data_IF_009180341043
#
_entry.id   IF_009180341043
#
_cell.length_a   1.000
_cell.length_b   1.000
_cell.length_c   1.000
_cell.angle_alpha   90.00
_cell.angle_beta   90.00
_cell.angle_gamma   90.00
#
_symmetry.space_group_name_H-M   'P 1'
#
loop_
_entity.id
_entity.type
_entity.pdbx_description
1 polymer ?
#
# COMPACT_ATOMS: atom_id res chain seq x y z
N UNK A 1 -3.27 11.74 25.87
CA UNK A 1 -1.43 11.02 25.64
C UNK A 1 -1.28 10.96 24.03
N UNK A 2 -0.31 11.93 23.76
CA UNK A 2 0.36 12.45 22.07
C UNK A 2 0.62 10.67 21.88
N UNK A 3 -0.11 10.22 21.03
CA UNK A 3 0.26 8.66 20.39
C UNK A 3 1.46 9.31 19.44
N UNK A 4 2.47 8.42 19.06
CA UNK A 4 3.89 8.96 18.09
C UNK A 4 2.87 8.55 17.26
N UNK A 5 2.56 9.53 16.42
CA UNK A 5 1.90 9.64 15.05
C UNK A 5 2.89 9.48 14.34
N UNK A 6 4.12 9.49 14.61
CA UNK A 6 5.89 9.57 13.68
C UNK A 6 6.14 8.07 13.23
N UNK A 7 6.21 7.08 14.54
CA UNK A 7 5.68 5.59 13.85
C UNK A 7 4.96 5.33 13.38
N UNK A 8 3.87 5.39 13.64
CA UNK A 8 2.51 4.79 13.73
C UNK A 8 1.95 5.30 12.24
N UNK A 9 2.77 6.42 11.70
CA UNK A 9 2.22 6.75 10.25
C UNK A 9 3.41 6.54 9.34
N UNK A 10 4.49 5.62 9.76
CA UNK A 10 5.69 5.34 8.59
C UNK A 10 6.46 6.25 8.55
N UNK A 11 6.67 7.45 9.29
CA UNK A 11 7.77 8.59 9.11
C UNK A 11 8.89 7.90 9.20
N UNK A 12 9.38 6.98 8.90
CA UNK A 12 11.04 6.42 8.70
C UNK A 12 11.27 6.06 7.41
N UNK A 13 12.46 7.10 7.75
CA UNK A 13 13.33 6.97 6.16
C UNK A 13 14.00 5.66 6.23
N UNK A 14 13.58 5.47 4.21
CA UNK A 14 14.35 4.03 4.52
C UNK A 14 15.18 4.51 2.99
N UNK A 15 15.81 3.96 2.21
CA UNK A 15 16.08 4.01 1.01
C UNK A 15 15.59 3.33 0.23
N UNK A 16 14.90 4.68 -1.08
CA UNK A 16 14.22 4.52 -1.72
C UNK A 16 14.10 3.14 -3.15
N UNK A 17 15.79 3.08 -2.90
CA UNK A 17 16.45 1.54 -3.73
C UNK A 17 16.14 0.40 -3.41
N UNK A 18 14.55 -0.59 -3.28
CA UNK A 18 14.83 -1.41 -2.76
C UNK A 18 16.29 -2.59 -2.59
N UNK A 19 16.81 -2.04 -4.00
CA UNK A 19 18.03 -3.10 -4.06
C UNK A 19 19.05 -2.73 -2.81
N UNK A 20 19.17 -1.37 -2.77
CA UNK A 20 19.87 -1.48 -1.31
C UNK A 20 19.56 -2.24 0.17
N UNK A 21 18.03 -2.19 0.42
CA UNK A 21 17.60 -2.84 1.11
C UNK A 21 17.50 -4.51 0.68
N UNK A 22 17.24 -5.20 0.22
CA UNK A 22 17.75 -6.57 -0.30
C UNK A 22 18.76 -6.93 -1.09
N UNK A 23 19.70 -6.11 -1.36
CA UNK A 23 21.01 -7.12 -1.63
C UNK A 23 20.94 -7.39 -2.91
N UNK A 24 21.64 -8.83 -2.71
CA UNK A 24 21.31 -9.70 -3.90
C UNK A 24 20.25 -10.98 -3.54
N UNK A 25 19.50 -10.68 -2.60
CA UNK A 25 18.47 -11.48 -1.66
C UNK A 25 17.48 -11.15 -2.37
N UNK A 26 16.40 -12.56 -2.79
CA UNK A 26 15.34 -11.96 -2.97
C UNK A 26 13.55 -11.64 -1.62
N UNK A 27 14.75 -11.59 -0.46
CA UNK A 27 14.00 -11.67 0.37
C UNK A 27 14.45 -11.81 1.68
N UNK A 28 14.50 -10.26 2.71
CA UNK A 28 15.81 -10.52 3.90
C UNK A 28 15.14 -11.22 5.01
N UNK A 29 13.65 -12.23 5.10
CA UNK A 29 13.75 -13.41 5.87
C UNK A 29 12.48 -14.32 4.95
N UNK A 30 12.86 -15.66 4.74
CA UNK A 30 12.08 -16.71 4.67
C UNK A 30 10.33 -16.53 4.08
N UNK A 31 9.32 -16.62 3.05
CA UNK A 31 8.41 -16.22 3.82
C UNK A 31 7.57 -17.55 4.05
N UNK A 32 6.67 -17.18 5.10
CA UNK A 32 5.81 -18.21 5.57
C UNK A 32 4.58 -18.34 4.94
N UNK A 33 3.69 -19.19 4.87
CA UNK A 33 2.46 -19.03 5.03
C UNK A 33 1.41 -18.68 5.87
N UNK A 34 1.13 -17.46 5.87
CA UNK A 34 0.36 -16.23 6.83
C UNK A 34 -1.00 -16.18 5.95
N UNK A 35 -2.04 -16.96 6.60
CA UNK A 35 -3.81 -17.02 5.62
C UNK A 35 -4.17 -15.68 5.65
N UNK A 36 -5.26 -15.38 4.67
CA UNK A 36 -5.91 -14.51 4.09
C UNK A 36 -7.24 -14.09 5.27
N UNK A 37 -7.36 -15.16 6.34
CA UNK A 37 -8.28 -14.82 7.34
C UNK A 37 -7.40 -14.47 8.56
N UNK A 38 -6.20 -14.87 8.79
CA UNK A 38 -4.96 -14.05 10.00
C UNK A 38 -4.81 -12.73 9.46
N UNK A 39 -4.95 -12.14 8.31
CA UNK A 39 -5.12 -10.79 7.64
C UNK A 39 -6.38 -9.79 7.89
N UNK A 40 -6.36 -9.41 9.22
CA UNK A 40 -7.71 -8.04 9.37
C UNK A 40 -7.63 -7.22 9.03
N UNK A 41 -8.95 -6.37 8.21
CA UNK A 41 -8.67 -5.74 7.44
C UNK A 41 -9.10 -4.53 9.13
N UNK A 42 -8.71 -3.47 9.10
CA UNK A 42 -9.41 -2.57 10.68
C UNK A 42 -10.58 -1.65 10.59
N UNK A 43 -11.61 -2.51 9.77
CA UNK A 43 -12.44 -2.06 9.70
C UNK A 43 -13.24 -1.40 11.30
N UNK A 44 -13.01 -1.72 12.14
CA UNK A 44 -13.49 -1.30 13.54
C UNK A 44 -13.01 0.30 13.69
N UNK A 45 -11.71 0.60 13.11
CA UNK A 45 -11.56 1.78 13.08
C UNK A 45 -12.90 2.46 11.77
N UNK A 46 -13.74 3.48 12.19
CA UNK A 46 -14.45 4.03 11.16
C UNK A 46 -13.95 4.87 10.22
N UNK A 47 -12.44 5.90 10.25
CA UNK A 47 -12.05 6.71 8.87
C UNK A 47 -11.89 5.05 8.35
N UNK A 48 -11.70 4.00 8.68
CA UNK A 48 -11.56 2.69 7.37
C UNK A 48 -12.43 2.69 6.72
N UNK A 49 -13.26 2.08 7.65
CA UNK A 49 -14.74 1.87 7.23
C UNK A 49 -15.33 2.96 6.05
N UNK A 50 -15.57 4.21 6.23
CA UNK A 50 -15.36 4.88 5.50
C UNK A 50 -14.91 5.30 4.16
N UNK A 51 -13.61 5.52 4.43
CA UNK A 51 -12.91 5.05 2.96
C UNK A 51 -12.82 3.77 2.15
N UNK A 52 -13.10 2.29 2.78
CA UNK A 52 -13.50 1.49 2.19
C UNK A 52 -14.66 2.03 0.98
N UNK A 53 -15.97 2.51 2.06
CA UNK A 53 -17.44 2.87 1.34
C UNK A 53 -16.82 3.78 -0.03
N UNK A 54 -16.08 4.66 0.63
CA UNK A 54 -15.69 5.89 -0.58
C UNK A 54 -15.00 5.36 -1.67
N UNK A 55 -14.18 4.76 -1.76
CA UNK A 55 -12.96 4.16 -2.60
C UNK A 55 -14.01 3.01 -3.44
N UNK A 56 -14.55 2.43 -2.42
CA UNK A 56 -15.93 1.46 -3.27
C UNK A 56 -16.86 2.09 -4.56
N UNK A 57 -17.51 3.23 -4.31
CA UNK A 57 -18.69 4.16 -4.93
C UNK A 57 -17.46 4.65 -5.88
N UNK A 58 -16.42 4.86 -6.35
CA UNK A 58 -15.63 5.51 -7.23
C UNK A 58 -14.85 5.01 -7.77
N UNK A 59 -14.27 3.82 -7.59
CA UNK A 59 -13.08 2.90 -8.11
C UNK A 59 -14.02 1.87 -9.05
N UNK A 60 -13.55 1.27 -10.15
CA UNK A 60 -13.77 0.01 -10.91
C UNK A 60 -13.75 -1.17 -9.99
N UNK A 61 -14.56 -1.62 -10.20
CA UNK A 61 -14.70 -3.32 -8.86
C UNK A 61 -13.11 -3.86 -9.26
N UNK A 62 -12.37 -4.36 -10.45
CA UNK A 62 -11.07 -4.18 -10.87
C UNK A 62 -9.86 -3.70 -9.96
N UNK A 63 -10.02 -2.41 -10.08
CA UNK A 63 -9.17 -1.55 -9.23
C UNK A 63 -9.24 -1.30 -7.62
N UNK A 64 -10.64 -1.51 -7.22
CA UNK A 64 -10.97 -2.04 -5.91
C UNK A 64 -10.69 -3.59 -5.55
N UNK A 65 -10.63 -4.51 -6.10
CA UNK A 65 -9.93 -5.59 -5.75
C UNK A 65 -8.51 -5.58 -5.72
N UNK A 66 -7.74 -4.79 -6.74
CA UNK A 66 -6.25 -4.64 -6.51
C UNK A 66 -5.58 -3.91 -5.31
N UNK A 67 -6.37 -2.43 -5.16
CA UNK A 67 -6.53 -1.91 -3.71
C UNK A 67 -6.42 -3.02 -2.25
N UNK A 68 -7.50 -4.09 -1.97
CA UNK A 68 -7.23 -5.10 -1.82
C UNK A 68 -6.17 -5.59 -1.58
N UNK A 69 -5.95 -6.51 -2.72
CA UNK A 69 -5.04 -7.33 -2.89
C UNK A 69 -3.55 -6.62 -2.46
N UNK A 70 -3.77 -5.40 -2.54
CA UNK A 70 -2.40 -4.26 -2.48
C UNK A 70 -2.16 -4.20 -0.68
N UNK A 71 -3.27 -4.14 -0.33
CA UNK A 71 -3.67 -4.23 1.10
C UNK A 71 -3.06 -5.51 1.69
N UNK A 72 -3.82 -6.67 1.28
CA UNK A 72 -3.11 -7.96 2.05
C UNK A 72 -1.45 -8.32 1.76
N UNK A 73 -1.01 -7.68 0.74
CA UNK A 73 0.53 -8.34 0.59
C UNK A 73 1.55 -7.09 1.21
N UNK A 74 0.88 -6.18 1.46
CA UNK A 74 1.45 -5.28 2.13
C UNK A 74 2.23 -5.34 3.82
N UNK A 75 0.59 -6.25 4.21
CA UNK A 75 0.24 -6.93 5.05
C UNK A 75 1.27 -7.73 5.31
N UNK A 76 1.53 -8.70 4.62
CA UNK A 76 2.14 -10.01 4.48
C UNK A 76 3.90 -9.44 4.52
N UNK A 77 4.12 -8.51 3.22
CA UNK A 77 5.79 -7.99 3.64
C UNK A 77 5.83 -7.37 4.95
N UNK A 78 5.23 -6.20 4.88
CA UNK A 78 5.62 -5.91 6.20
C UNK A 78 6.07 -6.48 7.71
N UNK A 79 4.78 -7.82 7.96
CA UNK A 79 5.12 -8.68 9.06
C UNK A 79 6.64 -10.04 8.84
N UNK A 80 6.73 -10.33 7.58
CA UNK A 80 7.66 -11.46 7.27
C UNK A 80 9.10 -10.31 6.96
N UNK A 81 9.09 -9.50 6.32
CA UNK A 81 10.35 -8.51 5.77
C UNK A 81 11.07 -7.97 6.77
N UNK A 82 10.12 -7.38 7.20
CA UNK A 82 10.19 -5.95 7.95
C UNK A 82 8.99 -6.12 9.50
N UNK A 83 9.57 -6.64 10.33
CA UNK A 83 9.26 -7.17 11.80
C UNK A 83 8.84 -5.87 12.16
N UNK A 84 10.45 -5.48 12.45
CA UNK A 84 10.78 -3.87 13.30
C UNK A 84 9.43 -3.12 12.84
N UNK A 85 9.25 -2.52 11.80
CA UNK A 85 8.59 -1.68 11.13
C UNK A 85 7.36 -2.16 11.56
N UNK A 86 6.79 -3.37 10.75
CA UNK A 86 5.22 -3.92 11.11
C UNK A 86 4.75 -3.85 13.02
N UNK A 87 5.83 -4.06 13.87
CA UNK A 87 5.63 -3.86 15.42
C UNK A 87 4.98 -2.05 15.53
N UNK A 88 4.93 -1.40 14.87
CA UNK A 88 4.76 -0.06 15.10
C UNK A 88 4.28 0.83 14.13
N UNK A 89 3.97 0.42 13.05
CA UNK A 89 3.04 0.68 11.58
C UNK A 89 1.53 0.18 12.38
N UNK A 90 1.07 1.23 12.00
CA UNK A 90 -0.78 1.17 12.12
C UNK A 90 -1.16 0.71 11.02
N UNK A 91 -1.78 -0.29 11.03
CA UNK A 91 -2.55 -1.30 10.22
C UNK A 91 -3.85 -0.54 10.26
N UNK A 92 -4.22 0.60 10.60
CA UNK A 92 -5.31 1.51 10.07
C UNK A 92 -4.78 2.52 8.89
N UNK A 93 -3.13 2.87 9.17
CA UNK A 93 -2.70 3.84 8.22
C UNK A 93 -2.37 2.93 7.39
N UNK A 94 -2.21 1.57 7.17
CA UNK A 94 -1.65 0.93 5.94
C UNK A 94 -3.21 0.55 5.10
N UNK A 95 -4.18 0.41 5.58
CA UNK A 95 -5.36 -0.01 4.96
C UNK A 95 -5.86 1.51 4.30
N UNK A 96 -5.77 2.80 5.41
CA UNK A 96 -6.32 4.16 4.64
C UNK A 96 -5.11 4.43 3.55
N UNK A 97 -4.25 3.78 3.62
CA UNK A 97 -2.69 4.21 2.27
C UNK A 97 -3.09 3.24 1.11
N UNK A 98 -3.29 2.33 1.28
CA UNK A 98 -3.90 1.32 0.11
C UNK A 98 -5.14 1.20 -0.45
N UNK A 99 -6.14 2.09 0.40
CA UNK A 99 -7.68 1.46 -0.20
C UNK A 99 -7.66 2.73 -1.34
N UNK A 100 -6.99 3.70 -1.12
CA UNK A 100 -7.25 5.11 -2.12
C UNK A 100 -6.19 5.30 -2.97
N UNK A 101 -5.32 4.49 -3.05
CA UNK A 101 -3.79 5.14 -3.74
C UNK A 101 -4.13 5.08 -5.26
N UNK A 102 -5.16 4.12 -6.17
CA UNK A 102 -4.72 4.41 -7.18
C UNK A 102 -6.42 5.31 -7.55
N UNK A 103 -7.35 6.44 -6.36
CA UNK A 103 -8.25 7.09 -7.05
C UNK A 103 -8.14 8.00 -8.00
N UNK A 104 -6.68 8.35 -8.01
CA UNK A 104 -6.73 9.05 -9.66
C UNK A 104 -7.60 8.35 -10.59
N UNK A 105 -7.27 7.52 -11.17
CA UNK A 105 -7.95 6.55 -11.91
C UNK A 105 -9.57 6.21 -12.18
N UNK A 106 -10.22 6.77 -10.86
CA UNK A 106 -11.50 7.10 -11.65
C UNK A 106 -12.03 7.45 -12.34
N UNK A 107 -13.05 7.27 -12.88
CA UNK A 107 -13.60 8.33 -14.09
C UNK A 107 -13.66 9.67 -13.93
N UNK A 108 -14.35 10.08 -12.95
CA UNK A 108 -14.36 11.69 -12.29
C UNK A 108 -12.94 12.36 -12.05
N UNK A 109 -12.15 11.35 -11.77
CA UNK A 109 -10.94 12.07 -11.44
C UNK A 109 -10.11 12.47 -13.34
N UNK A 110 -10.11 11.09 -14.01
CA UNK A 110 -9.64 11.32 -14.80
C UNK A 110 -10.16 12.72 -16.24
N UNK A 111 -11.21 12.67 -16.02
CA UNK A 111 -11.99 13.76 -16.47
C UNK A 111 -11.65 15.11 -16.01
N UNK A 112 -11.38 15.37 -14.82
CA UNK A 112 -11.57 16.54 -14.02
C UNK A 112 -9.99 17.03 -13.74
N UNK A 113 -9.36 16.68 -14.27
CA UNK A 113 -7.67 17.22 -14.79
C UNK A 113 -7.01 17.25 -15.23
N UNK A 114 -5.55 17.57 -15.44
CA UNK A 114 -4.60 17.56 -16.86
C UNK A 114 -2.95 16.98 -15.67
N UNK A 115 -3.36 16.66 -14.68
CA UNK A 115 -2.25 16.14 -13.80
C UNK A 115 -2.42 14.55 -13.44
N UNK A 116 -1.03 13.98 -13.63
CA UNK A 116 -1.03 12.75 -13.13
C UNK A 116 -1.36 12.23 -11.93
N UNK A 117 -2.14 11.05 -12.43
CA UNK A 117 -3.17 10.37 -11.56
C UNK A 117 -2.38 10.09 -9.94
N UNK A 118 -0.85 9.86 -10.00
CA UNK A 118 -0.59 9.48 -8.58
C UNK A 118 -0.63 10.96 -7.98
N UNK A 119 -0.20 11.96 -8.20
CA UNK A 119 0.20 13.20 -8.09
C UNK A 119 -1.79 13.69 -8.02
N UNK A 120 -2.29 14.22 -8.44
CA UNK A 120 -4.77 14.42 -8.33
C UNK A 120 -4.89 13.03 -7.04
N UNK A 121 -4.86 11.82 -7.63
CA UNK A 121 -4.99 10.80 -6.74
C UNK A 121 -4.76 11.27 -5.17
N UNK A 122 -3.42 11.59 -5.04
CA UNK A 122 -2.79 12.17 -3.57
C UNK A 122 -3.86 12.99 -2.83
N UNK A 123 -3.94 14.44 -3.21
CA UNK A 123 -4.61 15.23 -3.02
C UNK A 123 -6.01 15.17 -2.97
N UNK A 124 -6.84 14.26 -3.82
CA UNK A 124 -7.94 13.84 -2.85
C UNK A 124 -8.39 13.25 -2.20
N UNK A 125 -7.39 11.88 -2.12
CA UNK A 125 -7.07 11.17 -1.11
C UNK A 125 -6.70 11.85 0.41
N UNK A 126 -6.18 13.24 0.31
CA UNK A 126 -5.56 13.69 1.50
C UNK A 126 -6.83 14.48 2.10
N UNK A 127 -7.58 14.98 0.82
CA UNK A 127 -8.99 15.97 1.16
C UNK A 127 -9.70 15.28 2.02
N UNK A 128 -10.32 14.33 1.35
CA UNK A 128 -11.08 12.89 1.81
C UNK A 128 -10.91 12.78 2.91
N UNK A 129 -9.44 11.71 3.24
CA UNK A 129 -9.15 11.25 4.72
C UNK A 129 -9.15 12.37 6.02
N UNK A 130 -9.13 13.73 5.62
CA UNK A 130 -9.24 14.94 6.57
C UNK A 130 -10.96 15.27 6.52
N UNK A 131 -11.64 14.95 5.65
CA UNK A 131 -13.01 14.99 5.69
C UNK A 131 -13.59 14.07 6.60
N UNK A 132 -13.39 12.87 6.34
CA UNK A 132 -13.47 11.45 6.90
C UNK A 132 -13.00 11.38 8.83
N UNK A 133 -11.76 12.33 9.36
CA UNK A 133 -11.63 12.30 10.49
C UNK A 133 -10.18 11.95 11.04
N UNK A 134 -9.06 11.45 9.70
CA UNK A 134 -8.41 11.24 9.78
C UNK A 134 -7.61 12.28 9.99
N UNK A 135 -6.87 12.39 11.82
CA UNK A 135 -5.28 13.30 11.87
C UNK A 135 -4.85 14.02 10.74
N UNK A 136 -4.03 15.16 10.83
CA UNK A 136 -3.71 15.81 9.81
C UNK A 136 -2.02 14.86 9.36
N UNK A 137 -1.50 14.61 10.38
CA UNK A 137 0.04 13.94 9.81
C UNK A 137 -0.74 12.77 9.38
N UNK A 138 -1.54 11.69 9.71
CA UNK A 138 -1.87 9.97 9.10
C UNK A 138 -1.98 10.69 7.50
N UNK A 139 -3.18 11.94 6.97
CA UNK A 139 -3.64 12.22 5.76
C UNK A 139 -2.23 12.23 5.37
N UNK A 140 -1.32 13.39 5.41
CA UNK A 140 -0.08 13.66 5.26
C UNK A 140 0.76 12.64 4.84
N UNK A 141 1.20 11.62 5.88
CA UNK A 141 1.61 10.14 5.50
C UNK A 141 1.16 9.41 4.45
N UNK A 142 -0.21 9.54 3.95
CA UNK A 142 -0.86 8.65 3.08
C UNK A 142 -0.82 9.28 1.87
N UNK A 143 -1.21 10.47 2.16
CA UNK A 143 -0.21 11.60 0.68
C UNK A 143 1.18 11.16 0.05
N UNK A 144 1.43 11.76 0.95
CA UNK A 144 3.01 11.52 1.07
C UNK A 144 3.28 9.93 -0.23
N UNK A 145 2.89 9.17 0.46
CA UNK A 145 2.96 7.77 0.09
C UNK A 145 2.26 7.47 -1.09
N UNK A 146 1.32 8.13 -1.62
CA UNK A 146 0.32 7.85 -2.89
C UNK A 146 1.03 8.60 -4.04
N UNK A 147 1.54 9.87 -3.54
CA UNK A 147 2.17 10.71 -4.81
C UNK A 147 3.24 10.07 -4.93
N UNK A 148 3.97 9.15 -4.06
CA UNK A 148 5.33 8.33 -4.62
C UNK A 148 5.00 7.25 -4.42
N UNK A 149 4.10 6.33 -5.00
CA UNK A 149 3.83 5.26 -5.09
C UNK A 149 4.29 4.22 -6.57
N UNK A 150 4.72 5.08 -7.76
CA UNK A 150 5.32 4.86 -8.84
C UNK A 150 6.71 5.34 -8.89
N UNK A 151 7.13 5.91 -8.01
CA UNK A 151 8.38 6.82 -8.19
C UNK A 151 9.71 6.18 -7.37
N UNK A 152 9.78 4.87 -8.34
CA UNK A 152 10.94 3.73 -8.35
C UNK A 152 12.41 4.04 -8.75
N UNK A 153 12.34 5.27 -7.56
CA UNK A 153 13.69 5.99 -7.87
C UNK A 153 14.99 5.12 -7.28
N UNK A 154 15.93 5.11 -7.63
CA UNK A 154 17.91 4.84 -6.88
C UNK A 154 18.24 5.43 -6.10
N UNK A 155 18.02 6.88 -5.98
CA UNK A 155 19.23 7.82 -4.85
C UNK A 155 17.93 8.54 -3.81
N UNK A 156 18.73 8.59 -2.23
CA UNK A 156 18.05 9.12 -1.69
C UNK A 156 17.01 8.46 -0.90
N UNK A 157 15.70 8.90 -0.08
CA UNK A 157 15.17 8.27 0.75
C UNK A 157 13.74 8.64 0.61
N UNK A 158 13.09 7.63 0.87
CA UNK A 158 11.16 7.53 0.91
C UNK A 158 10.92 7.29 2.18
N UNK A 159 10.02 7.65 2.68
CA UNK A 159 9.06 6.95 3.76
C UNK A 159 9.06 5.80 3.98
N UNK A 160 9.25 5.09 4.77
CA UNK A 160 8.84 3.22 4.96
C UNK A 160 7.38 3.11 4.50
N UNK A 161 6.22 3.80 4.94
CA UNK A 161 4.64 3.87 4.15
C UNK A 161 4.77 3.99 2.41
N UNK A 162 5.80 4.32 2.02
CA UNK A 162 5.93 4.54 0.80
C UNK A 162 6.88 3.28 0.55
N UNK A 163 7.64 3.09 0.94
CA UNK A 163 8.52 1.84 0.23
C UNK A 163 7.70 1.05 0.03
N UNK A 164 6.87 1.21 1.33
CA UNK A 164 5.77 -0.48 1.58
C UNK A 164 4.49 -0.37 0.06
N UNK A 165 4.28 0.90 0.05
CA UNK A 165 3.40 1.14 -1.37
C UNK A 165 3.91 0.65 -2.10
N UNK A 166 5.17 1.14 -2.49
CA UNK A 166 5.95 0.36 -3.49
C UNK A 166 6.08 -0.84 -4.21
N UNK A 167 6.34 -1.60 -3.10
CA UNK A 167 6.59 -2.83 -2.93
C UNK A 167 4.98 -3.90 -3.10
N UNK A 168 4.04 -2.88 -2.12
CA UNK A 168 2.78 -3.95 -2.52
C UNK A 168 2.15 -3.60 -3.70
N UNK A 169 2.04 -2.69 -4.53
CA UNK A 169 1.57 -2.55 -5.80
C UNK A 169 2.59 -3.24 -7.27
N UNK A 170 4.21 -3.13 -6.96
CA UNK A 170 4.45 -3.80 -7.96
C UNK A 170 4.57 -5.30 -7.86
N UNK A 171 4.42 -5.71 -6.65
CA UNK A 171 4.51 -7.32 -6.41
C UNK A 171 2.84 -7.76 -7.12
N UNK A 172 1.82 -7.00 -6.70
CA UNK A 172 0.58 -7.23 -7.73
C UNK A 172 0.46 -6.88 -8.78
N UNK A 173 1.19 -6.01 -9.39
CA UNK A 173 0.91 -5.72 -11.08
C UNK A 173 1.60 -6.17 -11.63
N UNK A 174 3.43 -6.57 -11.95
CA UNK A 174 3.99 -6.90 -12.33
C UNK A 174 4.68 -8.37 -12.07
N UNK A 175 4.26 -8.60 -10.88
CA UNK A 175 5.33 -9.74 -9.55
C UNK A 175 6.54 -9.77 -9.95
N UNK A 176 7.59 -8.28 -10.29
CA UNK A 176 8.68 -8.04 -10.87
C UNK A 176 8.99 -7.05 -9.80
N UNK A 177 10.62 -6.82 -9.40
CA UNK A 177 11.04 -5.50 -9.50
C UNK A 177 12.37 -5.43 -10.23
N UNK A 178 12.75 -4.01 -10.49
CA UNK A 178 13.74 -3.98 -11.72
C UNK A 178 15.18 -4.11 -10.85
N UNK A 179 15.62 -4.13 -9.20
CA UNK A 179 16.24 -4.08 -8.36
C UNK A 179 16.14 -5.20 -7.35
N UNK A 180 15.11 -5.99 -7.41
CA UNK A 180 15.43 -6.94 -6.41
C UNK A 180 15.54 -8.37 -6.95
N UNK A 181 16.26 -9.15 -6.88
CA UNK A 181 16.25 -10.20 -7.35
C UNK A 181 15.39 -11.29 -7.23
N UNK A 182 14.25 -12.19 -7.99
CA UNK A 182 13.37 -13.26 -7.47
C UNK A 182 12.48 -12.88 -6.61
N UNK A 183 12.19 -11.19 -7.03
CA UNK A 183 10.94 -10.60 -6.19
C UNK A 183 9.66 -11.27 -5.84
N UNK A 184 9.43 -12.28 -7.15
CA UNK A 184 8.11 -13.42 -7.20
C UNK A 184 7.78 -13.77 -6.26
N UNK A 185 9.15 -14.53 -5.38
CA UNK A 185 9.23 -14.83 -4.17
C UNK A 185 8.91 -14.42 -2.69
N UNK A 186 9.03 -12.93 -3.23
CA UNK A 186 8.53 -12.26 -1.61
C UNK A 186 7.44 -12.26 -1.02
N UNK A 187 6.14 -13.57 -1.45
CA UNK A 187 5.23 -13.79 -0.51
C UNK A 187 4.85 -15.60 -1.06
N UNK A 188 4.58 -15.55 0.32
CA UNK A 188 4.51 -17.80 0.27
C UNK A 188 3.56 -17.89 -1.06
N UNK A 189 3.66 -18.99 -1.51
CA UNK A 189 2.68 -19.07 -2.52
C UNK A 189 1.27 -19.24 -2.64
N UNK A 190 0.84 -20.17 -1.02
CA UNK A 190 -0.41 -20.33 -0.59
C UNK A 190 -1.43 -19.11 -0.16
N UNK A 191 -0.24 -18.37 0.82
CA UNK A 191 -0.50 -16.77 0.88
C UNK A 191 -1.13 -15.61 -0.46
N UNK A 192 -0.35 -15.96 -0.89
CA UNK A 192 -0.56 -15.68 -2.44
C UNK A 192 -2.05 -15.57 -3.23
N UNK A 193 -2.09 -17.30 -3.31
CA UNK A 193 -3.29 -18.15 -3.63
C UNK A 193 -4.70 -17.90 -2.97
N UNK A 194 -4.58 -17.67 -2.06
CA UNK A 194 -5.43 -17.05 -0.62
C UNK A 194 -5.98 -15.64 -0.84
N UNK A 195 -5.31 -14.90 -1.40
CA UNK A 195 -5.00 -13.35 -1.23
C UNK A 195 -6.13 -13.46 -2.58
N UNK A 196 -5.71 -13.95 -3.89
CA UNK A 196 -6.53 -13.80 -5.64
C UNK A 196 -7.58 -14.39 -5.35
N UNK A 197 -7.49 -15.52 -4.30
CA UNK A 197 -8.97 -15.93 -4.07
C UNK A 197 -10.23 -15.37 -3.79
N UNK A 198 -9.74 -14.73 -3.00
CA UNK A 198 -10.20 -13.53 -1.48
C UNK A 198 -10.92 -12.23 -2.46
N UNK A 199 -9.96 -11.78 -3.54
CA UNK A 199 -9.94 -10.52 -4.36
C UNK A 199 -9.34 -10.71 -5.77
N UNK A 200 -10.45 -11.31 -6.80
CA UNK A 200 -10.33 -11.51 -8.40
C UNK A 200 -9.99 -10.76 -9.00
N UNK A 201 -8.86 -10.88 -9.87
CA UNK A 201 -7.96 -10.10 -10.81
C UNK A 201 -8.96 -9.16 -11.75
N UNK A 202 -10.28 -9.89 -12.02
CA UNK A 202 -10.96 -9.92 -12.79
C UNK A 202 -10.56 -8.92 -14.12
N UNK A 203 -9.60 -9.22 -14.70
CA UNK A 203 -8.91 -9.01 -16.41
C UNK A 203 -7.59 -8.40 -15.89
N UNK A 204 -7.41 -8.38 -14.60
CA UNK A 204 -5.63 -7.58 -14.83
C UNK A 204 -4.84 -8.40 -14.82
N UNK A 205 -4.10 -8.09 -15.48
CA UNK A 205 -3.09 -8.77 -15.85
C UNK A 205 -1.80 -9.34 -14.65
N UNK A 206 -1.50 -10.13 -14.52
CA UNK A 206 -0.35 -11.01 -13.88
C UNK A 206 1.50 -10.67 -14.00
#
# INVERSE_FOLDING_TARGET
MCQDEVGLNGWTAVPVDAGKIFGDKPFLNEPTHISVNDIKLPAIDPVVAQTLQYSKERLYPETLNHSMRVFYYGMAITKEQFPEHAAILSPSTWALTSLPHDLGTAEENVSATRMSFDIYGSFKALQALKNLGATADQAEAIAEAIVRHQDTGVDGTITYLGQLIQLATLYDNVGRHPRVNGFERMIHGETRREINEAWPRLGQCS
#
